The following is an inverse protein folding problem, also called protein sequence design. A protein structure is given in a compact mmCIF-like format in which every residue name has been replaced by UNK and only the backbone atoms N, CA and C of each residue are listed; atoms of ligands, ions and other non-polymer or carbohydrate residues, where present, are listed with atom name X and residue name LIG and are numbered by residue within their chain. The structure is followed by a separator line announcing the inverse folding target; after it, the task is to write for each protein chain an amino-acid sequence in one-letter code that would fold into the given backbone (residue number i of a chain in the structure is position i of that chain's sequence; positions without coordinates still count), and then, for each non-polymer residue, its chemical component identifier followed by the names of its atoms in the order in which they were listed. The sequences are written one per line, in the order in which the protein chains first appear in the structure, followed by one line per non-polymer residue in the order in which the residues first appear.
data_IF_510657589503
#
_entry.id   IF_510657589503
#
_cell.length_a   1.000
_cell.length_b   1.000
_cell.length_c   1.000
_cell.angle_alpha   90.00
_cell.angle_beta   90.00
_cell.angle_gamma   90.00
#
_symmetry.space_group_name_H-M   'P 1'
#
loop_
_entity.id
_entity.type
_entity.pdbx_description
1 polymer ?
#
# COMPACT_ATOMS: atom_id res chain seq x y z
N UNK A 1 11.69 10.40 -16.36
CA UNK A 1 10.37 9.21 -16.32
C UNK A 1 10.10 8.12 -15.73
N UNK A 2 11.15 7.51 -15.41
CA UNK A 2 10.69 6.22 -14.86
C UNK A 2 9.94 6.99 -13.32
N UNK A 3 10.50 7.97 -12.14
CA UNK A 3 9.98 8.12 -11.65
C UNK A 3 8.50 8.60 -11.34
N UNK A 4 8.24 9.21 -12.38
CA UNK A 4 6.25 10.15 -12.60
C UNK A 4 5.17 8.90 -12.29
N UNK A 5 5.44 7.70 -12.54
CA UNK A 5 4.41 5.99 -12.36
C UNK A 5 4.39 6.77 -10.68
N UNK A 6 5.26 6.58 -10.25
CA UNK A 6 4.97 7.17 -8.37
C UNK A 6 4.38 7.89 -8.08
N UNK A 7 4.94 8.94 -8.51
CA UNK A 7 4.24 10.47 -7.78
C UNK A 7 3.16 10.73 -8.31
N UNK A 8 2.58 10.01 -9.72
CA UNK A 8 1.14 9.75 -9.84
C UNK A 8 0.03 8.61 -9.37
N UNK A 9 0.94 7.80 -8.58
CA UNK A 9 0.25 6.78 -7.13
C UNK A 9 0.37 7.74 -6.22
N UNK A 10 1.46 8.54 -5.93
CA UNK A 10 1.84 9.31 -4.86
C UNK A 10 0.23 10.36 -4.39
N UNK A 11 0.23 10.91 -5.61
CA UNK A 11 -1.20 12.06 -5.77
C UNK A 11 -3.02 11.73 -5.62
N UNK A 12 -2.81 11.02 -4.61
CA UNK A 12 -4.12 10.79 -4.56
C UNK A 12 -4.20 10.05 -2.58
N UNK A 13 -4.97 10.99 -1.86
CA UNK A 13 -5.66 10.90 -0.70
C UNK A 13 -5.85 9.60 -0.05
N UNK A 14 -6.65 8.91 -1.04
CA UNK A 14 -7.41 7.27 -0.33
C UNK A 14 -5.57 6.61 -0.57
N UNK A 15 -4.89 6.97 -1.43
CA UNK A 15 -3.55 5.91 -1.90
C UNK A 15 -2.53 5.95 -0.86
N UNK A 16 -2.24 7.88 -0.35
CA UNK A 16 -1.59 8.10 0.94
C UNK A 16 -1.78 7.31 2.12
N UNK A 17 -3.41 7.57 2.26
CA UNK A 17 -3.72 6.88 3.92
C UNK A 17 -3.88 5.37 3.52
N UNK A 18 -3.55 4.35 2.90
CA UNK A 18 -3.69 3.19 2.78
C UNK A 18 -1.90 3.06 3.11
N UNK A 19 -1.07 4.22 2.07
CA UNK A 19 0.30 3.92 2.69
C UNK A 19 0.48 4.26 3.75
N UNK A 20 0.28 5.34 4.60
CA UNK A 20 0.43 5.38 5.91
C UNK A 20 -0.37 4.20 6.87
N UNK A 21 -1.69 3.99 6.83
CA UNK A 21 -1.47 2.79 7.13
C UNK A 21 -0.75 1.19 7.64
N UNK A 22 -0.31 0.72 5.95
CA UNK A 22 0.71 -0.02 6.09
C UNK A 22 2.11 0.07 6.81
N UNK A 23 2.05 1.55 6.88
CA UNK A 23 3.87 1.70 7.28
C UNK A 23 3.64 1.12 8.72
N UNK A 24 2.63 1.07 9.56
CA UNK A 24 2.14 1.15 11.28
C UNK A 24 1.34 0.11 11.39
N UNK A 25 0.99 -1.00 10.77
CA UNK A 25 0.02 -1.54 10.38
C UNK A 25 -0.47 -2.26 11.72
N UNK A 26 0.11 -2.59 12.71
CA UNK A 26 -0.12 -2.84 14.33
C UNK A 26 -1.17 -1.83 14.94
N UNK A 27 -0.95 -0.35 14.66
CA UNK A 27 -1.75 0.76 15.33
C UNK A 27 -3.07 1.14 14.32
N UNK A 28 -3.26 0.04 13.15
CA UNK A 28 -4.17 0.43 12.33
C UNK A 28 -4.83 -1.16 12.38
N UNK A 29 -4.43 -2.14 12.55
CA UNK A 29 -5.07 -2.93 12.28
C UNK A 29 -4.70 -4.43 12.80
N UNK A 30 -4.75 -4.34 14.61
CA UNK A 30 -4.44 -4.87 15.68
C UNK A 30 -5.78 -5.70 15.66
N UNK A 31 -6.74 -5.75 14.95
CA UNK A 31 -7.80 -6.92 15.06
C UNK A 31 -7.47 -8.33 13.88
N UNK A 32 -6.98 -7.66 13.06
CA UNK A 32 -6.20 -8.88 12.05
C UNK A 32 -5.77 -9.87 13.08
N UNK A 33 -6.67 -11.36 12.53
CA UNK A 33 -6.54 -12.85 13.17
C UNK A 33 -5.07 -13.27 12.45
N UNK A 34 -5.02 -12.56 11.01
CA UNK A 34 -3.67 -13.06 10.59
C UNK A 34 -2.34 -12.58 10.76
N UNK A 35 -1.26 -12.72 11.10
CA UNK A 35 0.28 -12.45 11.02
C UNK A 35 0.29 -10.84 10.22
N UNK A 36 0.21 -9.66 10.67
CA UNK A 36 0.44 -8.37 10.24
C UNK A 36 2.36 -8.37 9.27
N UNK A 37 2.87 -9.57 9.26
CA UNK A 37 4.37 -10.01 9.12
C UNK A 37 3.43 -10.42 7.64
N UNK A 38 2.51 -11.52 7.78
CA UNK A 38 2.21 -11.61 5.81
C UNK A 38 1.76 -10.17 5.37
N UNK A 39 1.32 -9.31 6.23
CA UNK A 39 0.61 -8.22 5.20
C UNK A 39 -0.64 -7.85 6.07
N UNK A 40 -1.65 -7.01 5.23
CA UNK A 40 -2.91 -6.70 5.99
C UNK A 40 -3.93 -7.13 4.56
N UNK A 41 -4.64 -8.13 5.06
CA UNK A 41 -5.84 -8.23 3.98
C UNK A 41 -6.83 -7.24 3.56
N UNK A 42 -6.75 -7.21 2.22
CA UNK A 42 -7.71 -6.00 1.20
C UNK A 42 -9.09 -6.12 2.11
N UNK A 43 -9.55 -7.18 2.42
CA UNK A 43 -11.18 -6.90 3.58
C UNK A 43 -10.83 -5.80 4.56
N UNK A 44 -9.87 -6.11 5.37
CA UNK A 44 -9.61 -5.60 6.57
C UNK A 44 -9.46 -3.62 6.02
N UNK A 45 -8.38 -3.45 4.80
CA UNK A 45 -8.25 -2.49 4.25
C UNK A 45 -9.52 -1.60 3.97
N UNK A 46 -10.25 -2.59 3.35
CA UNK A 46 -11.70 -1.54 2.40
C UNK A 46 -12.21 -1.81 3.96
N UNK A 47 -12.90 -2.34 4.67
CA UNK A 47 -13.34 -2.08 6.07
C UNK A 47 -13.22 -0.98 6.86
N UNK A 48 -11.80 -0.65 6.96
CA UNK A 48 -10.94 0.53 7.26
C UNK A 48 -11.56 1.68 6.69
N UNK A 49 -11.35 1.84 5.25
CA UNK A 49 -11.42 2.87 4.57
C UNK A 49 -12.88 3.10 4.14
N UNK A 50 -13.92 2.32 4.24
CA UNK A 50 -15.35 2.44 4.10
C UNK A 50 -15.70 2.72 2.84
N UNK A 51 -14.48 2.35 1.93
CA UNK A 51 -15.10 2.55 0.31
C UNK A 51 -15.33 1.02 0.11
N UNK A 52 -16.34 0.95 -1.07
CA UNK A 52 -16.08 -0.12 -1.84
C UNK A 52 -14.82 -1.13 -2.09
N UNK A 53 -15.27 -2.82 -2.07
CA UNK A 53 -14.23 -3.17 -2.58
C UNK A 53 -13.45 -2.98 -3.87
N UNK A 54 -14.26 -2.90 -5.09
CA UNK A 54 -13.52 -2.57 -6.18
C UNK A 54 -12.36 -1.12 -6.35
N UNK A 55 -13.23 -0.08 -5.66
CA UNK A 55 -12.23 0.99 -5.12
C UNK A 55 -11.11 0.66 -4.65
N UNK A 56 -10.77 0.16 -3.48
CA UNK A 56 -9.68 -0.29 -2.95
C UNK A 56 -9.19 -1.21 -3.69
N UNK A 57 -9.23 -1.93 -4.22
CA UNK A 57 -8.57 -3.02 -5.38
C UNK A 57 -8.02 -2.43 -6.27
N UNK A 58 -8.54 -1.42 -7.43
CA UNK A 58 -8.00 -0.35 -7.98
C UNK A 58 -7.24 0.51 -7.80
N UNK A 59 -7.05 0.99 -6.03
CA UNK A 59 -6.05 1.68 -5.40
C UNK A 59 -5.05 0.86 -5.14
N UNK A 60 -5.05 -0.36 -4.74
CA UNK A 60 -4.04 -0.96 -4.12
C UNK A 60 -3.19 -1.71 -5.90
N UNK A 61 -3.91 -1.74 -6.48
CA UNK A 61 -3.48 -2.18 -8.20
C UNK A 61 -2.68 -1.12 -8.89
N UNK A 62 -2.87 0.31 -8.79
CA UNK A 62 -2.13 1.24 -8.77
C UNK A 62 -0.47 1.50 -8.00
N UNK A 63 -1.04 1.25 -6.72
CA UNK A 63 0.09 1.73 -5.81
C UNK A 63 0.93 0.05 -5.88
N UNK A 64 0.27 -1.05 -6.14
CA UNK A 64 1.61 -2.51 -6.88
C UNK A 64 2.28 -1.93 -7.98
N UNK A 65 1.49 -1.15 -9.04
CA UNK A 65 1.95 -1.16 -10.41
C UNK A 65 3.03 -0.21 -10.26
N UNK A 66 2.97 0.64 -9.47
CA UNK A 66 4.10 1.93 -9.24
C UNK A 66 5.38 1.46 -7.92
N UNK A 67 4.88 -0.21 -7.95
CA UNK A 67 6.04 -0.52 -6.41
C UNK A 67 6.01 -0.29 -5.38
N UNK A 68 4.93 0.57 -4.88
CA UNK A 68 5.32 1.12 -3.28
C UNK A 68 4.19 0.11 -2.80
N UNK A 69 3.55 -0.58 -2.89
CA UNK A 69 3.36 -1.93 -2.30
C UNK A 69 3.06 -3.30 -3.12
N UNK A 70 3.76 -4.43 -1.89
CA UNK A 70 3.89 -6.01 -2.37
C UNK A 70 2.70 -6.46 -2.30
N UNK A 71 2.44 -7.80 -3.02
CA UNK A 71 0.58 -8.35 -2.25
C UNK A 71 1.55 -9.90 -2.37
N UNK A 72 0.61 -10.33 -2.01
CA UNK A 72 0.72 -11.86 -1.36
C UNK A 72 -0.74 -12.42 -1.03
N UNK A 73 -0.65 -13.45 -2.43
CA UNK A 73 -2.02 -14.43 -2.01
C UNK A 73 -1.92 -15.57 -1.20
N UNK A 74 -3.13 -15.77 0.02
CA UNK A 74 -3.20 -17.11 0.53
C UNK A 74 -4.46 -17.38 0.37
N UNK A 75 -4.75 -18.53 -0.19
CA UNK A 75 -6.33 -19.11 -0.32
C UNK A 75 -6.91 -18.24 -1.04
N UNK A 76 -7.75 -17.78 -0.56
CA UNK A 76 -9.18 -16.46 -1.40
C UNK A 76 -8.59 -15.20 -1.08
N UNK A 77 -7.67 -14.80 0.12
CA UNK A 77 -7.51 -13.29 0.06
C UNK A 77 -6.26 -12.89 -0.30
N UNK A 78 -6.08 -11.87 -0.56
CA UNK A 78 -4.86 -10.83 -0.99
C UNK A 78 -4.11 -9.98 0.15
N UNK A 79 -3.44 -10.67 0.14
CA UNK A 79 -2.29 -9.50 1.59
C UNK A 79 -1.57 -8.30 0.99
N UNK A 80 -1.66 -7.03 1.80
CA UNK A 80 -0.59 -5.78 1.50
C UNK A 80 0.48 -5.60 2.23
N UNK A 81 1.44 -5.69 1.75
CA UNK A 81 2.59 -4.26 2.50
C UNK A 81 2.96 -3.29 1.94
N UNK A 82 3.43 -2.34 2.41
CA UNK A 82 4.22 -1.09 2.24
C UNK A 82 5.73 -1.97 1.56
N UNK A 83 6.00 -1.13 0.81
CA UNK A 83 7.65 -1.87 -0.24
C UNK A 83 8.80 -0.83 0.10
N UNK A 84 9.04 -0.85 1.61
CA UNK A 84 10.14 0.13 1.82
C UNK A 84 11.42 0.42 1.09
N UNK A 85 11.80 -1.29 0.59
CA UNK A 85 12.82 -0.94 -0.52
C UNK A 85 12.70 0.16 -1.41
N UNK A 86 10.99 0.32 -1.77
CA UNK A 86 11.24 1.57 -2.95
C UNK A 86 11.23 2.73 -2.50
N UNK A 87 10.60 2.63 -1.11
CA UNK A 87 10.42 4.46 -0.47
C UNK A 87 12.02 4.89 -0.25
N UNK A 88 13.00 4.00 0.52
CA UNK A 88 13.88 3.75 0.09
C UNK A 88 15.19 4.47 -1.20
N UNK A 89 14.67 3.94 -2.08
CA UNK A 89 14.89 4.44 -3.71
C UNK A 89 14.64 5.66 -3.80
N UNK A 90 13.06 5.92 -3.42
CA UNK A 90 13.01 7.12 -4.08
C UNK A 90 13.35 8.24 -3.34
N UNK A 91 13.54 8.08 -1.43
CA UNK A 91 14.11 9.23 -0.69
C UNK A 91 15.80 9.44 -1.29
N UNK A 92 16.06 8.85 -1.76
CA UNK A 92 17.66 9.04 -2.49
C UNK A 92 17.50 9.74 -3.71
N UNK A 93 17.06 9.51 -4.63
CA UNK A 93 15.99 10.07 -5.98
C UNK A 93 15.69 11.82 -5.26
N UNK A 94 14.97 11.64 -4.82
CA UNK A 94 14.47 13.10 -4.58
C UNK A 94 15.40 13.86 -3.35
N UNK A 95 16.07 13.22 -2.68
CA UNK A 95 17.50 13.98 -2.27
C UNK A 95 18.59 14.69 -3.29
N UNK A 96 18.98 13.27 -4.32
CA UNK A 96 20.08 13.79 -4.94
C UNK A 96 19.36 14.77 -6.79
N UNK A 97 18.38 14.68 -6.92
CA UNK A 97 17.90 15.45 -7.87
C UNK A 97 16.02 16.17 -8.36
N UNK A 98 16.33 16.89 -7.13
CA UNK A 98 14.96 17.36 -6.83
C UNK A 98 15.24 18.27 -5.53
#
# INVERSE_FOLDING_TARGET
MEHLAIFKALSNETRLQILNWLKTPEEFFHDQQEPLSTGVCVGQIQKKSGLTQSTISENLAVLQKAGLVTSKRIGQWTYYKRNEATFEQLSKVVQAEI
#
